data_IF_017236968208
#
_entry.id   IF_017236968208
#
_cell.length_a   1.000
_cell.length_b   1.000
_cell.length_c   1.000
_cell.angle_alpha   90.00
_cell.angle_beta   90.00
_cell.angle_gamma   90.00
#
_symmetry.space_group_name_H-M   'P 1'
#
loop_
_entity.id
_entity.type
_entity.pdbx_description
1 polymer ?
#
# COMPACT_ATOMS: atom_id res chain seq x y z
N UNK A 1 -11.79 -25.40 -19.19
CA UNK A 1 -11.47 -24.94 -17.67
C UNK A 1 -11.13 -26.64 -16.91
N UNK A 2 -10.31 -26.68 -16.39
CA UNK A 2 -9.95 -28.21 -16.07
C UNK A 2 -10.55 -28.39 -14.49
N UNK A 3 -10.95 -29.10 -14.66
CA UNK A 3 -11.80 -29.77 -13.51
C UNK A 3 -10.81 -30.05 -11.88
N UNK A 4 -11.21 -29.27 -10.89
CA UNK A 4 -10.79 -29.18 -9.59
C UNK A 4 -10.43 -30.98 -9.07
N UNK A 5 -9.72 -31.70 -9.84
CA UNK A 5 -9.33 -33.11 -9.28
C UNK A 5 -7.86 -32.37 -8.54
N UNK A 6 -7.57 -33.56 -6.99
CA UNK A 6 -6.68 -33.25 -6.57
C UNK A 6 -5.37 -33.90 -6.53
N UNK A 7 -4.82 -33.06 -8.37
CA UNK A 7 -4.06 -33.90 -8.39
C UNK A 7 -3.13 -33.23 -9.16
N UNK A 8 -1.51 -32.96 -9.27
CA UNK A 8 -0.96 -32.26 -9.67
C UNK A 8 -0.88 -32.46 -11.62
N UNK A 9 -0.79 -31.56 -12.26
CA UNK A 9 -0.83 -31.17 -13.76
C UNK A 9 0.71 -32.05 -14.27
N UNK A 10 0.55 -32.90 -14.44
CA UNK A 10 1.44 -33.70 -15.32
C UNK A 10 2.03 -33.02 -16.59
N UNK A 11 0.78 -32.53 -17.31
CA UNK A 11 0.94 -32.08 -18.28
C UNK A 11 2.05 -30.51 -18.22
N UNK A 12 1.51 -29.75 -17.80
CA UNK A 12 2.14 -28.37 -17.15
C UNK A 12 3.64 -29.09 -16.30
N UNK A 13 3.49 -30.04 -15.59
CA UNK A 13 5.01 -30.58 -15.03
C UNK A 13 6.14 -30.67 -15.96
N UNK A 14 5.42 -31.31 -17.08
CA UNK A 14 6.51 -32.23 -18.15
C UNK A 14 6.79 -30.78 -19.12
N UNK A 15 6.14 -29.86 -19.38
CA UNK A 15 6.41 -28.97 -19.84
C UNK A 15 7.41 -27.79 -19.46
N UNK A 16 7.53 -27.41 -18.13
CA UNK A 16 8.07 -26.65 -17.28
C UNK A 16 8.97 -27.00 -16.25
N UNK A 17 9.54 -28.19 -16.39
CA UNK A 17 10.22 -28.58 -15.55
C UNK A 17 10.76 -29.99 -15.68
N UNK A 18 12.26 -30.63 -15.64
CA UNK A 18 12.99 -31.31 -15.84
C UNK A 18 12.67 -32.64 -14.52
N UNK A 19 12.99 -33.86 -15.54
CA UNK A 19 12.24 -35.58 -14.52
C UNK A 19 12.57 -35.19 -13.15
N UNK A 20 13.82 -34.74 -12.59
CA UNK A 20 14.70 -34.74 -11.15
C UNK A 20 13.19 -33.71 -10.43
N UNK A 21 13.13 -32.61 -10.64
CA UNK A 21 11.97 -31.85 -10.06
C UNK A 21 10.79 -31.95 -10.28
N UNK A 22 10.28 -32.57 -11.19
CA UNK A 22 9.35 -33.74 -11.27
C UNK A 22 8.86 -34.21 -10.13
N UNK A 23 9.60 -35.36 -9.96
CA UNK A 23 9.59 -36.05 -8.72
C UNK A 23 9.90 -35.43 -7.30
N UNK A 24 10.73 -34.64 -7.32
CA UNK A 24 10.44 -33.38 -6.28
C UNK A 24 9.23 -32.63 -5.86
N UNK A 25 8.49 -32.22 -6.69
CA UNK A 25 7.02 -31.88 -7.15
C UNK A 25 5.89 -32.91 -7.01
N UNK A 26 6.22 -34.28 -7.07
CA UNK A 26 5.11 -34.73 -6.67
C UNK A 26 5.36 -36.02 -5.61
N UNK A 27 5.93 -35.19 -4.90
CA UNK A 27 6.09 -36.03 -3.40
C UNK A 27 5.64 -34.72 -2.19
N UNK A 28 5.34 -33.62 -2.66
CA UNK A 28 4.60 -32.20 -2.10
C UNK A 28 3.10 -33.08 -2.19
N UNK A 29 2.90 -33.06 -0.71
CA UNK A 29 1.20 -33.11 -0.03
C UNK A 29 0.61 -32.19 -0.44
N UNK A 30 -0.53 -32.34 -1.34
CA UNK A 30 -1.90 -31.55 -1.47
C UNK A 30 -2.74 -31.61 -0.44
N UNK A 31 -2.74 -30.40 0.21
CA UNK A 31 -3.73 -30.10 0.84
C UNK A 31 -5.37 -30.60 0.85
N UNK A 32 -5.55 -31.36 2.33
CA UNK A 32 -6.76 -32.10 2.26
C UNK A 32 -7.89 -31.16 2.24
N UNK A 33 -7.82 -30.04 2.34
CA UNK A 33 -8.51 -28.75 3.10
C UNK A 33 -9.47 -28.13 0.84
N UNK A 34 -10.41 -28.95 0.74
CA UNK A 34 -10.88 -28.65 -0.20
C UNK A 34 -11.62 -27.26 -0.31
N UNK A 35 -11.42 -26.29 -0.06
CA UNK A 35 -11.48 -24.74 0.45
C UNK A 35 -11.45 -24.86 -0.85
N UNK A 36 -11.92 -23.96 -1.76
CA UNK A 36 -11.50 -23.52 -3.19
C UNK A 36 -10.47 -21.83 -2.89
N UNK A 37 -9.25 -21.58 -3.25
CA UNK A 37 -8.54 -20.71 -3.22
C UNK A 37 -9.33 -19.53 -3.01
N UNK A 38 -8.97 -18.57 -2.20
CA UNK A 38 -9.86 -17.09 -2.29
C UNK A 38 -8.31 -16.14 -1.80
N UNK A 39 -8.88 -14.87 -2.46
CA UNK A 39 -8.07 -13.94 -2.32
C UNK A 39 -8.35 -13.42 -0.85
N UNK A 40 -7.56 -13.60 -0.09
CA UNK A 40 -7.53 -12.40 1.30
C UNK A 40 -6.56 -11.38 1.57
N UNK A 41 -7.29 -10.28 2.50
CA UNK A 41 -6.59 -9.30 2.87
C UNK A 41 -6.01 -9.28 4.53
N UNK A 42 -5.30 -9.51 4.59
CA UNK A 42 -4.70 -9.68 5.71
C UNK A 42 -5.31 -8.51 6.64
N UNK A 43 -5.44 -7.07 6.31
CA UNK A 43 -5.32 -5.88 6.41
C UNK A 43 -6.53 -5.21 6.72
N UNK A 44 -8.32 -6.24 6.23
CA UNK A 44 -9.30 -5.85 6.77
C UNK A 44 -9.67 -7.20 7.83
N UNK A 45 -10.52 -6.86 8.78
CA UNK A 45 -11.25 -8.19 9.58
C UNK A 45 -12.09 -9.00 8.46
N UNK A 46 -12.86 -8.17 7.47
CA UNK A 46 -13.49 -8.75 6.53
C UNK A 46 -12.91 -9.64 5.64
N UNK A 47 -11.43 -9.35 5.47
CA UNK A 47 -10.67 -10.66 4.60
C UNK A 47 -10.92 -9.91 3.21
N UNK A 48 -11.43 -8.92 3.07
CA UNK A 48 -11.86 -8.34 1.39
C UNK A 48 -10.69 -7.03 1.03
N UNK A 49 -10.26 -7.02 -0.20
CA UNK A 49 -9.62 -6.33 -0.34
C UNK A 49 -10.02 -4.67 -1.09
N UNK A 50 -9.71 -3.96 -0.46
CA UNK A 50 -10.31 -2.67 -0.68
C UNK A 50 -9.28 -1.47 -1.52
N UNK A 51 -9.13 -0.77 -2.32
CA UNK A 51 -8.03 0.56 -2.34
C UNK A 51 -8.03 1.05 -1.07
N UNK A 52 -9.14 1.36 -0.88
CA UNK A 52 -8.60 2.46 0.54
C UNK A 52 -7.78 1.68 1.74
N UNK A 53 -7.89 0.20 2.11
CA UNK A 53 -7.28 -0.36 3.15
C UNK A 53 -5.84 -0.41 2.64
N UNK A 54 -5.87 -1.01 1.40
CA UNK A 54 -4.01 -1.23 0.35
C UNK A 54 -3.54 0.39 0.78
N UNK A 55 -4.37 1.48 0.33
CA UNK A 55 -3.94 2.96 0.62
C UNK A 55 -3.40 3.26 2.06
N UNK A 56 -4.44 2.89 2.76
CA UNK A 56 -4.11 2.87 4.65
C UNK A 56 -3.34 2.16 4.71
N UNK A 57 -2.78 0.69 4.65
CA UNK A 57 -1.46 0.23 4.72
C UNK A 57 -0.26 0.62 3.82
N UNK A 58 -0.11 1.42 2.76
CA UNK A 58 0.67 1.95 2.38
C UNK A 58 1.25 3.49 3.43
N UNK A 59 0.00 3.78 3.80
CA UNK A 59 0.58 4.93 4.61
C UNK A 59 1.02 4.91 5.69
N UNK A 60 0.62 3.76 7.10
CA UNK A 60 1.11 3.21 8.04
C UNK A 60 2.55 2.57 7.55
N UNK A 61 2.79 1.75 6.72
CA UNK A 61 4.35 1.59 5.86
C UNK A 61 5.42 2.93 5.71
N UNK A 62 5.11 3.81 5.24
CA UNK A 62 5.89 4.69 4.82
C UNK A 62 6.07 6.03 5.61
N UNK A 63 5.59 5.44 7.13
CA UNK A 63 5.95 6.56 7.90
C UNK A 63 4.65 7.67 8.02
N UNK A 64 4.17 7.94 9.41
CA UNK A 64 2.90 8.53 9.51
C UNK A 64 2.74 9.89 8.41
N UNK A 65 2.35 9.74 7.62
CA UNK A 65 1.78 10.92 7.16
C UNK A 65 0.87 11.17 8.22
N UNK A 66 1.06 11.48 9.07
CA UNK A 66 -0.01 12.31 10.28
C UNK A 66 -0.93 12.97 9.79
N UNK A 67 -2.13 12.50 9.43
CA UNK A 67 -2.92 13.11 8.97
C UNK A 67 -3.54 14.19 10.14
N UNK A 68 -3.24 13.79 11.68
CA UNK A 68 -3.52 14.40 12.80
C UNK A 68 -2.88 16.05 12.35
N UNK A 69 -1.31 15.67 12.73
CA UNK A 69 -0.36 16.33 12.06
C UNK A 69 -0.88 17.59 11.00
N UNK A 70 -0.84 16.90 10.24
CA UNK A 70 -1.63 17.82 8.55
C UNK A 70 -2.92 18.81 8.57
N UNK A 71 -3.72 17.89 9.52
CA UNK A 71 -5.52 18.63 9.84
C UNK A 71 -5.01 19.73 10.87
N UNK A 72 -4.19 19.17 11.66
CA UNK A 72 -3.73 20.78 12.40
C UNK A 72 -2.96 21.89 12.08
N UNK A 73 -1.80 20.89 11.62
CA UNK A 73 -1.76 22.63 11.00
C UNK A 73 -1.82 23.19 10.04
N UNK A 74 -3.14 22.30 8.95
CA UNK A 74 -4.02 23.24 8.13
C UNK A 74 -5.36 23.72 9.46
N UNK A 75 -5.58 23.47 10.37
CA UNK A 75 -6.42 24.19 11.20
C UNK A 75 -5.94 25.26 12.05
N UNK A 76 -4.69 25.28 12.29
CA UNK A 76 -3.90 26.75 13.02
C UNK A 76 -3.79 27.65 12.43
N UNK A 77 -3.70 28.16 11.00
CA UNK A 77 -3.96 29.28 10.92
C UNK A 77 -5.65 30.02 10.80
N UNK A 78 -6.99 29.08 11.05
CA UNK A 78 -7.97 29.45 11.09
C UNK A 78 -8.46 29.79 12.60
N UNK A 79 -7.56 29.15 13.74
CA UNK A 79 -8.02 29.90 15.06
C UNK A 79 -7.32 30.63 15.74
N UNK A 80 -6.40 31.27 15.15
CA UNK A 80 -5.74 32.55 15.28
C UNK A 80 -7.07 33.94 15.21
N UNK A 81 -7.01 35.10 15.96
CA UNK A 81 -7.76 35.83 15.65
C UNK A 81 -6.38 36.82 15.60
N UNK A 82 -6.09 36.60 13.99
CA UNK A 82 -5.15 37.67 13.40
C UNK A 82 -5.61 38.60 12.21
N UNK A 83 -5.71 39.71 11.82
CA UNK A 83 -5.93 40.36 10.67
C UNK A 83 -5.84 39.37 9.56
N UNK A 84 -6.64 39.23 8.55
CA UNK A 84 -6.78 38.53 7.05
C UNK A 84 -5.90 38.42 6.55
N UNK A 85 -4.97 39.70 6.03
CA UNK A 85 -3.40 39.62 5.45
C UNK A 85 -2.42 39.20 6.22
N UNK A 86 -2.71 38.88 7.15
CA UNK A 86 -1.35 37.78 7.85
C UNK A 86 -2.05 35.99 7.97
N UNK A 87 -3.33 35.41 7.95
CA UNK A 87 -3.04 34.30 7.45
C UNK A 87 -2.98 34.35 6.04
N UNK A 88 -3.19 35.10 5.00
CA UNK A 88 -2.99 34.73 3.61
C UNK A 88 -1.55 34.78 3.61
N UNK A 89 -0.32 35.49 4.74
CA UNK A 89 1.01 35.15 4.41
C UNK A 89 1.33 33.96 5.09
N UNK A 90 1.20 33.38 6.13
CA UNK A 90 1.29 32.41 6.52
C UNK A 90 0.39 31.01 5.99
N UNK A 91 -0.62 31.25 5.05
CA UNK A 91 -1.38 30.50 4.49
C UNK A 91 -0.08 30.02 2.82
N UNK A 92 0.26 30.73 2.75
CA UNK A 92 1.53 30.87 1.39
C UNK A 92 2.63 30.37 2.36
N UNK A 93 3.00 30.61 3.43
CA UNK A 93 4.40 30.07 4.02
C UNK A 93 4.18 28.37 3.97
N UNK A 94 2.86 28.62 5.23
CA UNK A 94 3.23 26.88 4.95
C UNK A 94 2.59 26.21 3.84
N UNK A 95 2.10 26.34 2.86
CA UNK A 95 1.95 25.75 1.75
C UNK A 95 3.37 25.60 0.82
N UNK A 96 4.11 26.14 0.86
CA UNK A 96 5.66 26.04 0.41
C UNK A 96 5.53 27.27 -0.89
N UNK A 97 4.55 28.11 -0.99
CA UNK A 97 4.14 29.14 -1.92
C UNK A 97 5.34 29.92 -1.90
N UNK A 98 6.14 30.33 -0.71
CA UNK A 98 7.10 31.32 0.05
C UNK A 98 8.44 30.87 -0.83
N UNK A 99 9.17 31.23 -1.57
CA UNK A 99 10.77 30.64 -2.09
C UNK A 99 11.93 31.33 -1.00
N UNK A 100 11.35 29.79 0.26
CA UNK A 100 12.84 30.32 1.53
C UNK A 100 13.93 29.79 0.52
N UNK A 101 14.85 30.80 0.93
CA UNK A 101 16.04 31.09 0.81
C UNK A 101 17.10 29.49 0.33
N UNK A 102 16.51 28.86 1.31
CA UNK A 102 17.10 27.66 0.82
C UNK A 102 17.28 27.16 -0.35
N UNK A 103 16.23 26.96 -1.20
CA UNK A 103 16.48 27.07 -3.36
C UNK A 103 17.67 27.91 -4.02
N UNK A 104 17.93 28.76 -3.07
CA UNK A 104 19.24 29.69 -4.02
C UNK A 104 20.70 29.05 -3.80
N UNK A 105 20.71 27.48 -2.78
CA UNK A 105 22.05 26.86 -2.66
C UNK A 105 22.27 26.17 -3.22
N UNK A 106 21.18 25.72 -4.37
CA UNK A 106 21.53 24.68 -5.21
C UNK A 106 22.13 24.82 -6.65
N UNK A 107 22.61 26.13 -6.79
CA UNK A 107 23.25 26.89 -8.07
C UNK A 107 23.40 27.56 -8.17
N UNK A 108 25.43 27.09 -7.63
CA UNK A 108 26.76 27.16 -7.60
C UNK A 108 27.46 26.14 -7.67
#
# INVERSE_FOLDING_TARGET
>A
MHINRKQWNLEVLQDLFEARDIDLIMQVPLSDNVNVDSWFWCKEPTGFYSVKSSYRHLQELKGEWSLQLESELWRAPWKVKVPPKVLRIAWKAISGGLPTQYMYKFEK
#
